data_IF_560939340442
#
_entry.id   IF_560939340442
#
_cell.length_a   1.000
_cell.length_b   1.000
_cell.length_c   1.000
_cell.angle_alpha   90.00
_cell.angle_beta   90.00
_cell.angle_gamma   90.00
#
_symmetry.space_group_name_H-M   'P 1'
#
loop_
_entity.id
_entity.type
_entity.pdbx_description
1 polymer ?
#
# COMPACT_ATOMS: atom_id res chain seq x y z
N UNK A 1 2.74 -19.44 7.47
CA UNK A 1 2.04 -19.01 6.77
C UNK A 1 1.70 -17.64 7.56
N UNK A 2 1.80 -16.60 6.34
CA UNK A 2 1.62 -14.93 6.70
C UNK A 2 -0.14 -15.00 6.24
N UNK A 3 -0.67 -14.39 7.92
CA UNK A 3 -1.89 -14.05 7.31
C UNK A 3 -2.34 -12.55 7.17
N UNK A 4 -3.06 -12.21 6.66
CA UNK A 4 -3.28 -10.43 5.76
C UNK A 4 -4.61 -10.17 6.20
N UNK A 5 -4.87 -9.38 6.73
CA UNK A 5 -5.87 -8.55 7.57
C UNK A 5 -6.54 -7.52 5.91
N UNK A 6 -7.40 -7.61 5.50
CA UNK A 6 -7.93 -6.90 4.16
C UNK A 6 -8.70 -5.33 4.64
N UNK A 7 -8.46 -4.84 3.75
CA UNK A 7 -9.21 -2.97 4.32
C UNK A 7 -9.16 -2.33 5.33
N UNK A 8 -7.75 -2.49 6.06
CA UNK A 8 -7.71 -1.85 7.39
C UNK A 8 -7.65 0.01 7.10
N UNK A 9 -8.84 0.22 6.72
CA UNK A 9 -8.59 1.35 6.37
C UNK A 9 -8.90 2.67 7.73
N UNK A 10 -8.72 2.08 9.19
CA UNK A 10 -9.15 2.71 10.27
C UNK A 10 -8.06 2.49 11.45
N UNK A 11 -8.04 3.35 12.14
CA UNK A 11 -6.83 3.23 13.42
C UNK A 11 -7.61 2.00 14.59
N UNK A 12 -8.83 2.47 14.82
CA UNK A 12 -9.88 1.57 15.35
C UNK A 12 -9.47 -0.29 14.97
N UNK A 13 -9.50 -0.18 13.55
CA UNK A 13 -9.47 -1.43 13.01
C UNK A 13 -8.00 -2.19 12.95
N UNK A 14 -6.95 -1.00 12.88
CA UNK A 14 -5.18 -1.55 12.85
C UNK A 14 -4.99 -1.93 14.30
N UNK A 15 -5.57 -1.10 15.57
CA UNK A 15 -5.63 -1.61 16.87
C UNK A 15 -5.69 -2.87 17.56
N UNK A 16 -7.14 -3.39 16.10
CA UNK A 16 -7.39 -4.64 16.94
C UNK A 16 -6.90 -5.67 16.43
N UNK A 17 -5.21 -5.58 15.49
CA UNK A 17 -5.04 -6.27 14.50
C UNK A 17 -3.71 -7.01 15.33
N UNK A 18 -3.57 -8.73 15.29
CA UNK A 18 -2.31 -8.73 15.88
C UNK A 18 -1.09 -8.44 14.86
N UNK A 19 0.18 -8.01 15.67
CA UNK A 19 1.34 -7.27 14.80
C UNK A 19 1.98 -8.29 13.90
N UNK A 20 1.63 -9.36 13.53
CA UNK A 20 2.32 -10.96 13.18
C UNK A 20 1.36 -11.18 11.82
N UNK A 21 0.45 -10.22 11.54
CA UNK A 21 -0.27 -10.35 10.42
C UNK A 21 -0.21 -9.23 9.54
N UNK A 22 -0.10 -9.47 8.44
CA UNK A 22 -0.05 -8.45 6.80
C UNK A 22 -1.10 -7.56 7.28
N UNK A 23 -1.14 -6.23 6.72
CA UNK A 23 -2.38 -5.57 6.69
C UNK A 23 -2.01 -5.00 5.40
N UNK A 24 -3.48 -4.75 4.80
CA UNK A 24 -3.98 -4.13 3.34
C UNK A 24 -4.81 -2.87 3.90
N UNK A 25 -4.23 -1.84 3.20
CA UNK A 25 -5.23 -0.58 3.00
C UNK A 25 -5.70 -0.12 1.65
N UNK A 26 -6.66 1.05 1.73
CA UNK A 26 -6.99 1.18 0.45
C UNK A 26 -6.31 2.43 0.20
N UNK A 27 -5.52 3.09 -0.43
CA UNK A 27 -4.80 4.31 -0.98
C UNK A 27 -5.29 5.18 -2.20
N UNK A 28 -5.89 6.25 -1.69
CA UNK A 28 -6.42 7.40 -2.88
C UNK A 28 -5.44 8.77 -2.20
N UNK A 29 -6.24 10.30 -2.89
CA UNK A 29 -5.79 10.89 -2.92
C UNK A 29 -7.11 11.99 -2.47
N UNK A 30 -6.70 13.14 -1.88
CA UNK A 30 -7.83 13.67 -2.41
C UNK A 30 -7.05 15.71 -1.94
N UNK A 31 -7.23 16.32 -2.69
CA UNK A 31 -6.33 17.74 -3.19
C UNK A 31 -4.95 17.44 -2.57
N UNK A 32 -4.25 16.41 -3.04
CA UNK A 32 -3.33 16.31 -3.26
C UNK A 32 -2.45 15.34 -1.62
N UNK A 33 -3.67 15.03 -0.84
CA UNK A 33 -3.33 14.43 0.09
C UNK A 33 -3.59 13.09 -0.27
N UNK A 34 -2.81 12.26 0.71
CA UNK A 34 -3.14 10.52 1.05
C UNK A 34 -4.04 10.26 1.87
N UNK A 35 -4.79 9.68 1.70
CA UNK A 35 -5.85 9.05 2.69
C UNK A 35 -6.40 7.64 1.75
N UNK A 36 -6.63 7.25 2.99
CA UNK A 36 -6.94 5.59 2.77
C UNK A 36 -8.84 5.93 3.32
N UNK A 37 -9.01 5.01 2.15
CA UNK A 37 -11.02 4.88 1.78
C UNK A 37 -11.08 4.28 0.99
N UNK A 38 -12.09 3.51 1.11
CA UNK A 38 -12.48 1.90 0.32
C UNK A 38 -13.74 2.65 0.15
N UNK A 39 -14.58 3.20 0.83
CA UNK A 39 -15.98 3.93 0.14
C UNK A 39 -15.90 5.88 0.46
N UNK A 40 -16.59 5.90 -0.65
CA UNK A 40 -16.82 7.06 -1.13
C UNK A 40 -17.26 8.38 -0.14
N UNK A 41 -18.22 7.73 0.46
CA UNK A 41 -19.30 8.91 1.53
C UNK A 41 -18.51 8.33 3.32
N UNK A 42 -17.31 7.90 3.39
CA UNK A 42 -17.08 7.25 4.58
C UNK A 42 -15.49 8.77 5.04
N UNK A 43 -15.51 8.89 6.45
CA UNK A 43 -14.67 9.55 6.93
C UNK A 43 -13.06 9.23 6.79
N UNK A 44 -12.26 10.21 5.71
CA UNK A 44 -10.80 9.55 5.51
C UNK A 44 -10.13 9.53 6.23
N UNK A 45 -9.18 8.75 6.80
CA UNK A 45 -7.86 8.72 7.25
C UNK A 45 -6.70 9.09 6.90
N UNK A 46 -5.83 10.32 6.83
CA UNK A 46 -4.75 10.12 6.46
C UNK A 46 -3.76 9.57 5.86
N UNK A 47 -3.00 9.01 5.02
CA UNK A 47 -2.15 7.97 5.26
C UNK A 47 -0.63 8.36 6.47
N UNK A 48 -0.27 9.03 6.24
CA UNK A 48 0.87 9.46 7.40
C UNK A 48 0.10 9.27 8.62
N UNK A 49 -0.90 9.68 9.18
CA UNK A 49 -1.03 9.21 10.36
C UNK A 49 -1.18 7.63 10.62
N UNK A 50 -2.09 7.21 9.71
CA UNK A 50 -2.09 5.04 9.85
C UNK A 50 -0.53 4.74 10.13
N UNK A 51 0.60 5.54 8.92
CA UNK A 51 1.97 4.75 9.33
C UNK A 51 2.66 5.32 10.10
N UNK A 52 2.44 6.21 10.72
CA UNK A 52 3.09 6.36 12.27
C UNK A 52 2.67 5.72 13.44
N UNK A 53 1.23 4.65 13.23
CA UNK A 53 0.90 3.84 13.99
C UNK A 53 0.81 2.33 13.33
N UNK A 54 1.82 2.19 12.49
CA UNK A 54 1.68 1.03 11.63
C UNK A 54 2.86 0.06 12.16
N UNK A 55 2.67 -1.19 13.08
CA UNK A 55 4.14 -1.59 13.60
C UNK A 55 3.81 -2.94 12.98
N UNK A 56 2.75 -3.21 12.53
CA UNK A 56 2.69 -5.05 11.67
C UNK A 56 3.82 -5.39 10.63
N UNK A 57 3.16 -6.89 10.91
CA UNK A 57 4.82 -7.86 9.71
C UNK A 57 5.34 -7.12 8.24
N UNK A 58 3.66 -6.93 7.97
CA UNK A 58 3.86 -6.16 6.31
C UNK A 58 2.91 -5.57 6.35
N UNK A 59 3.27 -4.23 5.10
CA UNK A 59 2.27 -3.58 4.69
C UNK A 59 1.74 -4.01 3.32
N UNK A 60 0.42 -3.93 2.99
CA UNK A 60 0.20 -3.89 1.19
C UNK A 60 -0.63 -2.48 1.65
N UNK A 61 -0.25 -1.64 0.37
CA UNK A 61 -0.94 -0.44 -0.55
C UNK A 61 -1.62 -1.03 -1.40
N UNK A 62 -2.67 -1.15 -1.25
CA UNK A 62 -3.50 -1.30 -2.72
C UNK A 62 -3.83 0.13 -2.99
N UNK A 63 -3.31 0.80 -4.10
CA UNK A 63 -3.19 1.93 -5.08
C UNK A 63 -4.66 2.00 -5.72
N UNK A 64 -5.17 2.88 -5.62
CA UNK A 64 -6.60 3.10 -6.21
C UNK A 64 -6.96 3.97 -7.22
N UNK A 65 -5.72 4.80 -7.69
CA UNK A 65 -5.55 5.74 -8.19
C UNK A 65 -4.29 5.76 -8.55
N UNK A 66 -4.16 6.37 -10.50
CA UNK A 66 -2.49 6.41 -10.95
C UNK A 66 -2.41 7.73 -10.56
N UNK A 67 -0.76 7.62 -10.37
CA UNK A 67 -0.18 8.90 -10.47
C UNK A 67 0.51 9.10 -8.86
N UNK A 68 -0.40 8.54 -7.99
CA UNK A 68 0.08 8.29 -7.09
C UNK A 68 1.33 7.61 -6.50
N UNK A 69 1.63 6.74 -6.75
CA UNK A 69 2.72 5.89 -6.63
C UNK A 69 4.14 6.44 -5.67
N UNK A 70 4.46 7.48 -6.54
CA UNK A 70 5.76 7.77 -6.03
C UNK A 70 5.53 8.89 -4.86
N UNK A 71 4.50 9.10 -4.79
CA UNK A 71 3.97 9.86 -3.58
C UNK A 71 4.27 9.17 -2.02
N UNK A 72 2.87 7.63 -2.63
CA UNK A 72 2.82 7.07 -1.42
C UNK A 72 4.53 6.69 -1.11
N UNK A 73 5.18 6.10 -2.15
CA UNK A 73 6.96 5.79 -1.78
C UNK A 73 7.58 6.46 -0.48
N UNK A 74 7.37 8.00 -1.05
CA UNK A 74 8.01 8.96 -0.23
C UNK A 74 7.20 8.51 1.19
N UNK A 75 6.00 8.53 1.27
CA UNK A 75 5.10 8.53 2.59
C UNK A 75 5.79 7.00 3.47
N UNK A 76 6.05 6.11 2.72
CA UNK A 76 6.32 5.02 3.34
C UNK A 76 7.99 5.29 3.98
N UNK A 77 8.86 5.62 2.99
CA UNK A 77 9.93 5.90 3.35
C UNK A 77 10.22 6.60 4.85
N UNK A 78 9.35 7.64 4.78
CA UNK A 78 9.71 8.62 5.82
C UNK A 78 9.17 8.07 7.18
N UNK A 79 8.23 7.04 6.94
CA UNK A 79 7.76 6.94 8.22
C UNK A 79 8.64 5.02 8.88
N UNK A 80 9.44 5.01 7.85
CA UNK A 80 10.25 4.14 7.83
C UNK A 80 10.14 2.43 7.64
N UNK A 81 9.19 2.56 6.93
CA UNK A 81 8.44 1.01 6.85
C UNK A 81 9.01 0.45 5.67
N UNK A 82 9.67 -0.89 6.56
CA UNK A 82 10.64 -1.45 5.79
C UNK A 82 9.94 -2.42 4.57
N UNK A 83 8.75 -3.17 5.19
CA UNK A 83 8.07 -4.45 4.75
C UNK A 83 6.93 -3.95 4.26
N UNK A 84 6.89 -3.83 2.45
CA UNK A 84 5.68 -3.27 2.00
C UNK A 84 5.64 -3.82 0.48
N UNK A 85 4.16 -3.52 0.02
CA UNK A 85 3.93 -3.99 -1.07
C UNK A 85 2.74 -3.19 -1.92
N UNK A 86 3.19 -2.56 -3.29
CA UNK A 86 2.27 -1.94 -3.99
C UNK A 86 1.25 -2.58 -4.43
N UNK A 87 -0.11 -2.71 -4.76
CA UNK A 87 -1.06 -3.65 -5.24
C UNK A 87 -1.93 -2.81 -6.57
N UNK A 88 -1.84 -3.36 -7.47
CA UNK A 88 -2.48 -2.61 -8.29
C UNK A 88 -1.66 -1.08 -9.09
N UNK A 89 -1.14 -1.50 -9.15
CA UNK A 89 0.35 -0.54 -9.87
C UNK A 89 0.34 -0.81 -11.67
N UNK A 90 0.66 -0.12 -12.45
CA UNK A 90 -0.27 0.13 -13.94
C UNK A 90 1.42 -1.36 -14.38
N UNK A 91 1.41 -1.48 -15.27
CA UNK A 91 2.56 -2.30 -16.25
C UNK A 91 3.72 -1.50 -16.27
N UNK A 92 3.19 0.00 -16.86
CA UNK A 92 4.63 0.70 -17.36
C UNK A 92 4.83 1.51 -16.06
N UNK A 93 4.38 1.78 -14.98
CA UNK A 93 4.72 2.32 -13.88
C UNK A 93 5.94 0.95 -12.81
N UNK A 94 5.36 -0.50 -13.46
CA UNK A 94 5.96 -1.70 -12.79
C UNK A 94 7.75 -1.25 -13.25
N UNK A 95 7.77 -1.16 -14.72
CA UNK A 95 8.73 -1.37 -15.50
C UNK A 95 10.10 0.19 -15.02
N UNK A 96 9.29 1.16 -14.60
CA UNK A 96 9.71 1.96 -14.18
C UNK A 96 10.45 2.21 -12.62
N UNK A 97 9.68 1.47 -11.85
CA UNK A 97 10.32 1.05 -10.74
C UNK A 97 11.42 -0.01 -10.70
N UNK A 98 11.16 -0.75 -11.73
CA UNK A 98 12.55 -1.58 -11.74
C UNK A 98 13.56 -0.94 -12.33
N UNK A 99 13.10 -0.55 -13.47
CA UNK A 99 14.58 0.77 -14.14
C UNK A 99 15.39 1.57 -13.18
N UNK A 100 14.26 2.07 -12.56
CA UNK A 100 14.95 3.12 -10.99
C UNK A 100 15.61 2.08 -9.71
N UNK A 101 15.65 0.99 -9.91
CA UNK A 101 16.25 -0.01 -9.07
C UNK A 101 15.55 -0.12 -7.51
N UNK A 102 14.20 0.75 -7.78
CA UNK A 102 12.79 0.16 -6.18
C UNK A 102 12.83 -0.56 -6.04
N UNK A 103 12.77 -1.84 -7.11
CA UNK A 103 12.26 -3.31 -6.76
C UNK A 103 12.16 -4.36 -5.55
N UNK A 104 13.67 -4.13 -4.45
CA UNK A 104 13.76 -4.43 -3.68
C UNK A 104 12.77 -4.50 -2.29
N UNK A 105 12.02 -3.00 -2.82
CA UNK A 105 10.77 -2.49 -1.86
C UNK A 105 9.25 -2.49 -2.90
N UNK A 106 9.14 -3.39 -3.41
CA UNK A 106 8.02 -3.13 -4.56
C UNK A 106 7.63 -5.33 -4.38
N UNK A 107 6.57 -5.24 -4.25
CA UNK A 107 6.28 -6.11 -5.09
C UNK A 107 4.43 -5.90 -5.83
N UNK A 108 4.40 -6.47 -6.58
CA UNK A 108 3.05 -6.22 -7.27
C UNK A 108 1.91 -7.13 -7.01
N UNK A 109 1.03 -6.60 -7.36
CA UNK A 109 -0.42 -7.91 -7.38
C UNK A 109 0.28 -8.94 -8.15
N UNK A 110 0.59 -10.34 -7.37
CA UNK A 110 1.18 -11.62 -7.66
C UNK A 110 0.68 -11.77 -9.18
N UNK A 111 -0.96 -12.12 -9.26
CA UNK A 111 -1.83 -12.75 -10.18
C UNK A 111 -1.98 -11.70 -11.66
N UNK A 112 -1.51 -10.09 -11.53
CA UNK A 112 -1.14 -9.42 -12.33
C UNK A 112 0.46 -9.80 -13.04
N UNK A 113 0.94 -10.60 -12.03
CA UNK A 113 2.50 -10.92 -12.76
C UNK A 113 2.75 -11.95 -13.07
N UNK A 114 1.71 -12.54 -13.04
CA UNK A 114 1.82 -14.04 -13.54
C UNK A 114 1.20 -14.28 -14.36
N UNK A 115 0.00 -13.65 -14.74
CA UNK A 115 -0.39 -13.21 -16.17
C UNK A 115 0.94 -12.89 -17.04
N UNK A 116 1.30 -11.91 -17.08
CA UNK A 116 2.72 -11.28 -17.81
C UNK A 116 3.50 -12.67 -17.85
N UNK A 117 3.97 -13.15 -16.97
CA UNK A 117 4.48 -14.37 -17.14
C UNK A 117 4.42 -15.17 -18.36
N UNK A 118 2.63 -15.42 -18.31
CA UNK A 118 1.89 -16.90 -18.88
C UNK A 118 1.61 -16.31 -19.88
N UNK A 119 2.20 -14.85 -20.33
CA UNK A 119 1.77 -14.34 -21.99
C UNK A 119 3.46 -14.22 -22.55
#
# INVERSE_FOLDING_TARGET
MIKIQHRVNSLKKLKNIDHNFGVEVDVRSINKKLILNHEPFQKALPLDTFLKKFNHKFLILNVKEEGIENLILNYVKKNRIKNYFLLDVTIPKIFQFIKNKKKNNLFFRISKFEKLNQL
#
